data_IF_645674750874
#
_entry.id   IF_645674750874
#
_cell.length_a   1.000
_cell.length_b   1.000
_cell.length_c   1.000
_cell.angle_alpha   90.00
_cell.angle_beta   90.00
_cell.angle_gamma   90.00
#
_symmetry.space_group_name_H-M   'P 1'
#
loop_
_entity.id
_entity.type
_entity.pdbx_description
1 polymer ?
#
# COMPACT_ATOMS: atom_id res chain seq x y z
N UNK A 1 -3.41 15.72 8.84
CA UNK A 1 -2.57 14.90 9.70
C UNK A 1 -1.20 15.52 9.88
N UNK A 2 -0.72 17.02 10.31
CA UNK A 2 0.21 17.33 10.56
C UNK A 2 1.56 16.52 11.09
N UNK A 3 1.93 15.46 10.82
CA UNK A 3 3.57 14.96 11.62
C UNK A 3 4.38 15.62 11.45
N UNK A 4 5.18 15.25 12.60
CA UNK A 4 6.57 15.84 12.78
C UNK A 4 7.60 15.19 12.20
N UNK A 5 7.76 15.51 10.63
CA UNK A 5 9.21 14.84 10.80
C UNK A 5 10.47 14.12 11.33
N UNK A 6 10.98 15.18 11.62
CA UNK A 6 11.85 15.27 12.34
C UNK A 6 11.82 13.99 13.95
N UNK A 7 10.55 14.45 14.15
CA UNK A 7 10.33 13.42 15.89
C UNK A 7 10.29 11.68 15.13
N UNK A 8 9.52 11.63 13.66
CA UNK A 8 9.39 10.09 13.18
C UNK A 8 10.79 9.67 13.04
N UNK A 9 11.63 10.69 12.02
CA UNK A 9 12.76 10.10 11.59
C UNK A 9 13.82 9.46 12.93
N UNK A 10 13.89 10.60 13.59
CA UNK A 10 14.73 9.87 14.92
C UNK A 10 14.33 8.84 16.02
N UNK A 11 12.89 8.09 15.80
CA UNK A 11 12.23 7.56 16.12
C UNK A 11 12.80 6.29 15.77
N UNK A 12 12.98 6.71 13.97
CA UNK A 12 12.94 5.00 13.29
C UNK A 12 14.07 5.27 13.81
N UNK A 13 15.55 5.86 13.44
CA UNK A 13 16.66 5.68 12.93
C UNK A 13 17.59 5.05 14.70
N UNK A 14 16.35 5.31 15.32
CA UNK A 14 16.84 4.83 17.14
C UNK A 14 16.72 3.70 17.12
N UNK A 15 15.40 2.79 16.79
CA UNK A 15 15.10 1.66 16.09
C UNK A 15 15.64 0.15 15.09
N UNK A 16 16.05 1.43 14.60
CA UNK A 16 16.87 0.90 13.36
C UNK A 16 18.74 0.42 13.65
N UNK A 17 18.80 1.45 15.08
CA UNK A 17 20.45 1.28 15.49
C UNK A 17 21.64 1.90 14.08
N UNK A 18 20.67 2.68 13.02
CA UNK A 18 21.45 3.22 12.25
C UNK A 18 21.06 4.41 11.44
N UNK A 19 21.80 5.85 11.31
CA UNK A 19 21.26 6.63 10.68
C UNK A 19 20.88 6.22 9.09
N UNK A 20 19.46 6.70 8.51
CA UNK A 20 19.33 6.48 7.08
C UNK A 20 19.24 7.76 6.60
N UNK A 21 19.98 7.81 5.54
CA UNK A 21 20.09 9.33 5.13
C UNK A 21 18.86 10.10 3.93
N UNK A 22 18.58 9.08 3.51
CA UNK A 22 17.21 9.35 2.42
C UNK A 22 16.14 9.42 3.39
N UNK A 23 15.89 8.72 4.52
CA UNK A 23 14.51 8.96 5.46
C UNK A 23 13.67 10.02 5.81
N UNK A 24 14.27 10.92 5.99
CA UNK A 24 13.70 12.41 5.83
C UNK A 24 13.34 12.88 4.47
N UNK A 25 13.43 12.47 3.45
CA UNK A 25 13.05 13.03 1.98
C UNK A 25 11.61 11.63 1.77
N UNK A 26 12.18 10.70 2.07
CA UNK A 26 11.24 9.60 2.02
C UNK A 26 10.03 9.90 2.82
N UNK A 27 10.31 10.15 4.18
CA UNK A 27 8.68 10.94 4.67
C UNK A 27 7.98 12.02 4.11
N UNK A 28 8.96 12.95 3.64
CA UNK A 28 8.45 14.33 3.12
C UNK A 28 7.62 13.81 1.77
N UNK A 29 8.00 13.34 0.85
CA UNK A 29 7.22 12.33 -0.12
C UNK A 29 6.24 11.58 0.17
N UNK A 30 6.25 10.87 1.37
CA UNK A 30 5.47 10.19 1.76
C UNK A 30 4.10 11.02 2.41
N UNK A 31 4.61 12.39 3.10
CA UNK A 31 3.37 13.29 4.06
C UNK A 31 2.72 14.04 2.17
N UNK A 32 3.43 14.31 1.39
CA UNK A 32 2.84 15.37 0.06
C UNK A 32 2.34 14.31 -0.70
N UNK A 33 2.10 12.62 -0.37
CA UNK A 33 1.10 11.81 -1.31
C UNK A 33 1.91 11.49 -2.69
N UNK A 34 3.29 11.52 -2.50
CA UNK A 34 4.17 11.12 -3.58
C UNK A 34 4.86 9.36 -3.42
N UNK A 35 4.79 9.16 -4.74
CA UNK A 35 5.02 7.63 -4.87
C UNK A 35 3.65 6.71 -4.94
N UNK A 36 3.70 5.18 -4.66
CA UNK A 36 2.79 4.42 -4.21
C UNK A 36 1.64 4.69 -3.25
N UNK A 37 0.52 5.01 -3.63
CA UNK A 37 -0.26 5.48 -2.69
C UNK A 37 -1.77 3.78 -3.06
N UNK A 38 -1.57 3.18 -1.52
CA UNK A 38 -2.59 2.20 -1.83
C UNK A 38 -3.74 2.76 -0.82
N UNK A 39 -5.06 2.63 -1.93
CA UNK A 39 -6.16 3.16 -0.96
C UNK A 39 -6.81 1.56 -0.48
N UNK A 40 -7.61 2.76 0.11
CA UNK A 40 -8.92 1.85 1.03
C UNK A 40 -9.68 0.20 0.18
N UNK A 41 -9.92 0.68 -0.89
CA UNK A 41 -10.54 -0.02 -1.79
C UNK A 41 -9.35 -1.34 -2.21
N UNK A 42 -8.07 -0.71 -2.68
CA UNK A 42 -6.93 -2.10 -2.88
C UNK A 42 -7.10 -2.97 -1.87
N UNK A 43 -6.74 -2.20 -0.12
CA UNK A 43 -6.29 -3.22 0.54
C UNK A 43 -7.81 -3.95 0.67
N UNK A 44 -9.50 -3.10 0.74
CA UNK A 44 -10.06 -3.99 0.77
C UNK A 44 -10.10 -5.29 -0.12
N UNK A 45 -10.15 -5.33 -1.05
CA UNK A 45 -10.07 -6.96 -2.42
C UNK A 45 -9.03 -7.33 -1.77
N UNK A 46 -7.61 -6.81 -1.64
CA UNK A 46 -6.82 -7.87 -1.15
C UNK A 46 -7.23 -8.74 -0.34
N UNK A 47 -7.74 -8.17 0.94
CA UNK A 47 -7.99 -8.67 2.52
C UNK A 47 -9.04 -9.84 2.14
N UNK A 48 -9.83 -9.46 1.04
CA UNK A 48 -11.72 -9.92 0.61
C UNK A 48 -10.61 -11.66 0.18
N UNK A 49 -9.65 -11.45 -0.88
CA UNK A 49 -9.10 -12.71 -1.59
C UNK A 49 -8.46 -13.34 -0.14
N UNK A 50 -7.90 -12.64 0.53
CA UNK A 50 -6.70 -13.79 1.88
C UNK A 50 -7.44 -14.31 2.14
N UNK A 51 -8.67 -13.40 2.96
CA UNK A 51 -9.68 -14.55 4.01
C UNK A 51 -10.80 -15.38 3.00
N UNK A 52 -11.19 -15.58 2.06
CA UNK A 52 -11.49 -16.34 1.10
C UNK A 52 -10.41 -17.24 1.34
N UNK A 53 -9.53 -17.88 1.34
CA UNK A 53 -8.36 -18.87 1.10
C UNK A 53 -8.32 -18.75 -0.75
N UNK A 54 -8.35 -18.41 -1.21
CA UNK A 54 -8.48 -18.42 -2.70
C UNK A 54 -7.23 -17.91 -3.33
N UNK A 55 -6.67 -18.90 -4.24
CA UNK A 55 -5.56 -17.96 -4.99
C UNK A 55 -6.08 -16.92 -5.99
N UNK A 56 -5.28 -16.28 -6.51
CA UNK A 56 -5.37 -14.91 -7.38
C UNK A 56 -6.35 -15.11 -8.27
N UNK A 57 -5.69 -16.44 -9.17
CA UNK A 57 -7.06 -16.65 -10.36
C UNK A 57 -8.12 -17.31 -10.01
N UNK A 58 -8.51 -18.21 -9.00
CA UNK A 58 -9.61 -18.30 -8.14
C UNK A 58 -10.64 -16.95 -7.79
N UNK A 59 -10.15 -16.42 -7.73
CA UNK A 59 -10.89 -15.42 -6.57
C UNK A 59 -11.00 -13.99 -7.71
N UNK A 60 -10.19 -14.13 -8.89
CA UNK A 60 -10.54 -13.18 -10.36
C UNK A 60 -11.79 -13.72 -10.89
N UNK A 61 -12.01 -15.11 -11.25
CA UNK A 61 -12.76 -15.98 -11.50
C UNK A 61 -14.23 -15.79 -10.80
N UNK A 62 -14.04 -15.64 -9.67
CA UNK A 62 -15.09 -15.52 -8.40
C UNK A 62 -15.59 -14.28 -8.91
N UNK A 63 -15.00 -12.90 -8.99
CA UNK A 63 -15.73 -11.91 -8.93
C UNK A 63 -15.58 -11.17 -10.38
N UNK A 64 -15.84 -11.89 -11.38
CA UNK A 64 -16.04 -12.15 -12.83
C UNK A 64 -15.22 -11.23 -13.85
N UNK A 65 -13.72 -11.17 -12.91
CA UNK A 65 -12.67 -10.09 -13.66
C UNK A 65 -11.54 -10.55 -14.03
N UNK A 66 -10.85 -10.33 -15.29
CA UNK A 66 -9.82 -10.69 -15.44
C UNK A 66 -8.58 -10.98 -14.55
N UNK A 67 -7.71 -11.78 -14.51
CA UNK A 67 -6.13 -11.88 -12.93
C UNK A 67 -5.37 -10.75 -13.51
N UNK A 68 -5.67 -10.32 -14.44
CA UNK A 68 -4.57 -9.28 -14.96
C UNK A 68 -4.93 -7.60 -13.84
N UNK A 69 -6.12 -7.06 -14.23
CA UNK A 69 -6.59 -6.17 -13.32
C UNK A 69 -6.63 -6.81 -11.93
N UNK A 70 -7.47 -7.44 -11.25
CA UNK A 70 -7.51 -7.73 -10.23
C UNK A 70 -6.03 -7.91 -9.66
N UNK A 71 -4.56 -8.55 -10.34
CA UNK A 71 -3.40 -7.93 -9.99
C UNK A 71 -2.96 -6.75 -9.67
N UNK A 72 -3.48 -5.42 -10.50
CA UNK A 72 -2.81 -4.50 -10.66
C UNK A 72 -3.57 -3.80 -9.37
N UNK A 73 -4.87 -4.32 -9.04
CA UNK A 73 -5.36 -3.60 -7.98
C UNK A 73 -4.58 -3.90 -6.50
N UNK A 74 -4.43 -5.30 -6.28
CA UNK A 74 -3.72 -6.20 -5.21
C UNK A 74 -2.63 -5.17 -4.69
N UNK A 75 -1.82 -4.85 -5.83
CA UNK A 75 -0.30 -4.59 -6.31
C UNK A 75 -0.29 -2.60 -6.03
N UNK A 76 -1.69 -2.49 -5.71
CA UNK A 76 -1.74 -0.50 -5.70
C UNK A 76 -1.41 0.05 -6.57
N UNK A 77 -1.64 -0.40 -8.12
CA UNK A 77 -1.18 0.29 -9.57
C UNK A 77 -2.64 1.22 -9.82
N UNK A 78 -3.48 0.32 -9.38
CA UNK A 78 -5.21 0.93 -10.27
C UNK A 78 -6.11 1.14 -9.18
N UNK A 79 -7.29 1.67 -8.90
CA UNK A 79 -8.47 1.44 -8.38
C UNK A 79 -8.88 0.47 -8.68
N UNK A 80 -9.91 -0.33 -7.98
CA UNK A 80 -10.63 -0.92 -8.39
C UNK A 80 -12.45 -0.37 -8.80
N UNK A 81 -12.84 -0.60 -9.72
CA UNK A 81 -14.17 0.02 -10.04
C UNK A 81 -15.05 0.00 -9.43
N UNK A 82 -15.68 0.74 -8.98
CA UNK A 82 -16.93 1.02 -8.08
C UNK A 82 -17.13 1.90 -6.29
N UNK A 83 -15.26 2.35 -6.47
CA UNK A 83 -15.08 2.93 -5.03
C UNK A 83 -15.83 3.78 -4.60
#
# INVERSE_FOLDING_TARGET
>A
MNVDIEKVAAAIESDAGESLPDLRQALLEAQAGLGRVTTPEQILVRQAREKSGLTQAAFAERIQTPVAPLRDWEQGRFAPPGG
#
